data_IF_673769733396
#
_entry.id   IF_673769733396
#
_cell.length_a   1.000
_cell.length_b   1.000
_cell.length_c   1.000
_cell.angle_alpha   90.00
_cell.angle_beta   90.00
_cell.angle_gamma   90.00
#
_symmetry.space_group_name_H-M   'P 1'
#
loop_
_entity.id
_entity.type
_entity.pdbx_description
1 polymer ?
#
# COMPACT_ATOMS: atom_id res chain seq x y z
N UNK A 1 8.95 38.78 2.05
CA UNK A 1 8.80 37.29 2.23
C UNK A 1 8.03 36.58 3.14
N UNK A 2 7.18 35.94 2.84
CA UNK A 2 6.19 35.56 3.94
C UNK A 2 6.00 34.08 3.43
N UNK A 3 6.10 33.21 3.55
CA UNK A 3 5.25 31.71 3.69
C UNK A 3 4.22 31.58 4.57
N UNK A 4 2.87 31.29 4.15
CA UNK A 4 2.04 30.64 5.00
C UNK A 4 1.66 29.34 4.47
N UNK A 5 2.19 28.62 6.17
CA UNK A 5 1.77 27.83 6.67
C UNK A 5 0.42 27.07 6.18
N UNK A 6 0.01 26.62 5.18
CA UNK A 6 -1.28 26.03 5.34
C UNK A 6 -1.03 24.30 5.72
N UNK A 7 -1.89 24.21 7.27
CA UNK A 7 -2.30 23.15 7.46
C UNK A 7 -3.15 22.62 6.74
N UNK A 8 -2.71 21.73 6.04
CA UNK A 8 -3.48 20.45 5.55
C UNK A 8 -4.35 19.49 6.23
N UNK A 9 -5.23 19.56 6.84
CA UNK A 9 -6.37 19.03 7.11
C UNK A 9 -7.09 18.27 6.35
N UNK A 10 -6.10 17.78 5.01
CA UNK A 10 -6.63 17.55 3.70
C UNK A 10 -6.54 16.04 3.33
N UNK A 11 -7.36 14.94 3.59
CA UNK A 11 -7.25 13.59 3.27
C UNK A 11 -6.58 13.13 2.07
N UNK A 12 -5.47 12.88 1.91
CA UNK A 12 -4.49 12.77 0.77
C UNK A 12 -5.56 11.77 -0.35
N UNK A 13 -6.03 13.06 -1.01
CA UNK A 13 -6.99 12.45 -1.89
C UNK A 13 -5.93 11.91 -3.35
N UNK A 14 -4.53 12.62 -3.48
CA UNK A 14 -4.15 13.04 -4.70
C UNK A 14 -2.74 12.49 -4.40
N UNK A 15 -1.78 11.70 -4.87
CA UNK A 15 -0.47 11.27 -4.91
C UNK A 15 0.22 11.84 -6.49
N UNK A 16 1.16 12.53 -6.49
CA UNK A 16 1.93 12.98 -7.46
C UNK A 16 2.95 12.09 -7.69
N UNK A 17 3.02 11.74 -9.06
CA UNK A 17 4.17 10.53 -9.43
C UNK A 17 4.88 11.72 -10.35
N UNK A 18 5.95 11.38 -10.34
CA UNK A 18 7.27 11.97 -11.02
C UNK A 18 8.00 10.52 -11.56
N UNK A 19 7.98 10.44 -13.28
CA UNK A 19 9.12 9.03 -14.00
C UNK A 19 9.82 9.61 -14.58
N UNK A 20 11.24 9.32 -14.10
CA UNK A 20 12.29 9.35 -15.83
C UNK A 20 12.60 8.11 -15.87
N UNK A 21 13.20 8.49 -17.26
CA UNK A 21 13.38 7.41 -18.30
C UNK A 21 14.65 8.24 -19.69
N UNK A 22 14.55 7.71 -20.10
CA UNK A 22 15.71 8.32 -21.11
C UNK A 22 15.26 8.85 -22.51
N UNK A 23 15.90 9.66 -22.90
CA UNK A 23 15.41 9.77 -24.41
C UNK A 23 16.02 8.84 -25.77
N UNK A 24 16.03 9.13 -27.27
CA UNK A 24 16.86 8.15 -28.14
C UNK A 24 18.11 8.24 -27.80
N UNK A 25 18.87 9.55 -27.67
CA UNK A 25 20.04 9.70 -27.02
C UNK A 25 20.60 8.90 -25.87
N UNK A 26 19.96 8.61 -24.87
CA UNK A 26 20.22 8.31 -23.77
C UNK A 26 20.39 9.50 -22.41
N UNK A 27 19.67 10.64 -23.03
CA UNK A 27 19.77 11.49 -21.85
C UNK A 27 18.31 11.37 -21.00
N UNK A 28 18.53 11.62 -19.77
CA UNK A 28 17.73 11.96 -18.65
C UNK A 28 16.53 12.97 -19.19
N UNK A 29 15.24 12.08 -19.03
CA UNK A 29 13.75 12.99 -19.12
C UNK A 29 12.75 12.81 -18.30
N UNK A 30 11.93 13.45 -17.80
CA UNK A 30 11.09 13.49 -17.58
C UNK A 30 9.83 12.46 -18.36
N UNK A 31 9.71 11.17 -18.02
CA UNK A 31 8.32 10.59 -18.96
C UNK A 31 7.05 10.61 -18.66
N UNK A 32 6.77 10.89 -17.26
CA UNK A 32 5.34 11.33 -16.95
C UNK A 32 5.38 12.46 -15.73
N UNK A 33 4.52 13.04 -15.50
CA UNK A 33 4.53 14.03 -14.07
C UNK A 33 2.95 14.51 -14.09
N UNK A 34 2.25 14.10 -13.22
CA UNK A 34 0.93 13.69 -12.91
C UNK A 34 0.74 12.69 -11.61
N UNK A 35 -0.84 12.69 -11.29
CA UNK A 35 -1.38 12.28 -10.39
C UNK A 35 -1.17 10.48 -10.45
N UNK A 36 -1.23 9.47 -9.51
CA UNK A 36 -0.95 8.29 -9.57
C UNK A 36 -1.73 7.88 -10.10
N UNK A 37 -2.40 7.05 -11.57
CA UNK A 37 -3.38 6.33 -12.41
C UNK A 37 -4.11 5.76 -11.17
N UNK A 38 -3.68 4.72 -10.74
CA UNK A 38 -4.55 3.47 -10.14
C UNK A 38 -4.20 4.12 -8.91
N UNK A 39 -5.98 3.73 -8.65
CA UNK A 39 -6.31 4.17 -7.02
C UNK A 39 -7.44 2.98 -6.91
N UNK A 40 -7.33 1.97 -6.00
CA UNK A 40 -8.19 1.33 -5.31
C UNK A 40 -9.40 1.95 -4.05
N UNK A 41 -10.16 1.56 -3.88
CA UNK A 41 -10.97 1.70 -2.97
C UNK A 41 -11.47 0.50 -2.27
N UNK A 42 -11.34 0.19 -0.84
CA UNK A 42 -12.23 -0.70 -0.55
C UNK A 42 -13.43 -0.31 -0.02
N UNK A 43 -14.43 -1.01 -0.52
CA UNK A 43 -16.00 -0.94 -0.82
C UNK A 43 -16.63 -1.26 0.74
N UNK A 44 -15.50 -2.29 1.83
CA UNK A 44 -15.98 -2.65 3.00
C UNK A 44 -15.21 -1.86 3.87
N UNK A 45 -14.29 -1.00 3.70
CA UNK A 45 -13.56 0.18 4.42
C UNK A 45 -14.01 1.25 4.12
N UNK A 46 -14.97 1.96 3.69
CA UNK A 46 -15.12 3.65 3.73
C UNK A 46 -14.00 4.33 3.85
N UNK A 47 -13.43 4.87 3.16
CA UNK A 47 -12.36 6.23 2.89
C UNK A 47 -11.00 4.79 3.07
N UNK A 48 -11.10 4.14 3.21
CA UNK A 48 -9.47 3.43 2.90
C UNK A 48 -9.07 3.39 1.05
N UNK A 49 -8.16 3.91 0.72
CA UNK A 49 -7.56 4.16 -0.38
C UNK A 49 -6.22 3.35 -0.71
N UNK A 50 -6.23 2.86 -1.47
CA UNK A 50 -4.99 2.63 -2.04
C UNK A 50 -4.09 3.28 -3.43
N UNK A 51 -3.34 3.73 -3.38
CA UNK A 51 -2.61 4.41 -4.42
C UNK A 51 -1.52 3.06 -4.99
N UNK A 52 -1.42 2.60 -6.23
CA UNK A 52 -0.62 1.97 -6.77
C UNK A 52 0.45 2.83 -7.35
N UNK A 53 1.83 2.96 -6.84
CA UNK A 53 2.74 4.10 -7.64
C UNK A 53 3.38 3.47 -8.16
N UNK A 54 3.99 2.51 -8.21
CA UNK A 54 5.00 1.72 -8.95
C UNK A 54 5.07 0.25 -8.39
N UNK A 55 5.25 -1.05 -10.04
CA UNK A 55 5.37 -2.17 -10.02
C UNK A 55 5.97 -2.99 -10.83
N UNK A 56 6.88 -3.39 -10.09
CA UNK A 56 7.98 -4.46 -10.74
C UNK A 56 7.28 -5.70 -11.01
N UNK A 57 7.96 -6.59 -12.23
CA UNK A 57 7.27 -8.19 -12.28
C UNK A 57 8.73 -9.33 -12.36
N UNK A 58 9.97 -8.45 -12.61
CA UNK A 58 11.50 -9.47 -11.68
C UNK A 58 12.28 -8.50 -11.32
N UNK A 59 12.76 -9.69 -10.45
CA UNK A 59 14.54 -9.00 -9.89
C UNK A 59 15.72 -9.80 -10.42
N UNK A 60 16.81 -9.30 -11.10
CA UNK A 60 16.66 -7.89 -10.97
C UNK A 60 15.88 -7.27 -12.25
N UNK A 61 15.70 -5.57 -12.09
CA UNK A 61 14.64 -5.23 -12.41
C UNK A 61 15.27 -4.80 -14.07
N UNK A 62 15.22 -4.81 -15.30
CA UNK A 62 15.20 -4.41 -16.41
C UNK A 62 15.26 -2.92 -16.58
N UNK A 63 16.15 -1.82 -17.03
CA UNK A 63 15.85 -0.40 -17.18
C UNK A 63 15.97 -0.52 -18.45
N UNK A 64 14.79 -0.11 -18.93
CA UNK A 64 14.21 0.36 -20.06
C UNK A 64 14.66 1.95 -20.21
N UNK A 65 14.18 2.49 -21.57
CA UNK A 65 14.57 3.75 -21.63
C UNK A 65 12.98 4.18 -22.00
N UNK A 66 11.97 3.58 -22.10
CA UNK A 66 10.66 3.57 -21.69
C UNK A 66 9.95 2.65 -21.08
N UNK A 67 8.89 2.38 -19.93
CA UNK A 67 8.12 1.35 -19.57
C UNK A 67 6.66 1.99 -19.71
N UNK A 68 5.83 1.05 -20.04
CA UNK A 68 4.29 1.29 -20.41
C UNK A 68 3.79 1.34 -18.95
N UNK A 69 2.43 1.91 -18.56
CA UNK A 69 2.22 1.71 -16.83
C UNK A 69 2.17 0.56 -16.27
N UNK A 70 2.72 0.62 -15.24
CA UNK A 70 3.38 -0.87 -14.80
C UNK A 70 1.93 -1.19 -13.63
N UNK A 71 0.96 -0.21 -13.17
CA UNK A 71 0.52 -0.43 -12.21
C UNK A 71 -1.46 -0.84 -12.28
N UNK A 72 -1.37 -0.79 -14.33
CA UNK A 72 -2.96 -1.43 -14.40
C UNK A 72 -3.02 -2.73 -13.97
N UNK A 73 -4.31 -3.05 -13.91
CA UNK A 73 -4.76 -4.43 -13.47
C UNK A 73 -5.65 -4.47 -11.96
N UNK A 74 -6.36 -5.79 -11.80
CA UNK A 74 -6.98 -5.75 -10.43
C UNK A 74 -5.86 -5.33 -9.10
N UNK A 75 -6.30 -5.29 -8.41
CA UNK A 75 -5.38 -4.74 -7.08
C UNK A 75 -5.57 -6.40 -6.36
N UNK A 76 -3.54 -6.89 -6.02
CA UNK A 76 -3.42 -7.81 -5.63
C UNK A 76 -2.39 -7.30 -4.29
N UNK A 77 -2.86 -8.38 -3.00
CA UNK A 77 -2.36 -7.64 -1.65
C UNK A 77 -0.92 -8.00 -2.05
N UNK A 78 -0.15 -9.66 -2.65
CA UNK A 78 1.30 -9.08 -2.80
C UNK A 78 1.50 -8.88 -3.98
N UNK A 79 2.71 -8.57 -4.21
CA UNK A 79 3.74 -8.62 -5.45
C UNK A 79 3.46 -9.67 -6.30
N UNK A 80 3.87 -9.25 -7.74
CA UNK A 80 4.17 -10.24 -8.87
C UNK A 80 5.07 -11.27 -8.21
N UNK A 81 5.60 -12.56 -8.33
CA UNK A 81 6.45 -13.75 -8.51
C UNK A 81 7.70 -12.54 -8.50
N UNK A 82 9.22 -12.55 -7.97
CA UNK A 82 9.99 -11.68 -7.88
C UNK A 82 9.62 -10.45 -8.45
N UNK A 83 8.72 -9.75 -8.22
CA UNK A 83 8.51 -8.26 -8.51
C UNK A 83 8.46 -7.53 -7.00
N UNK A 84 8.04 -6.07 -7.14
CA UNK A 84 7.49 -5.53 -5.95
C UNK A 84 6.48 -4.34 -6.26
N UNK A 85 6.02 -3.80 -5.25
CA UNK A 85 5.23 -2.71 -5.49
C UNK A 85 5.03 -1.88 -4.55
N UNK A 86 4.93 -0.87 -4.60
CA UNK A 86 5.02 0.52 -3.69
C UNK A 86 3.84 1.29 -4.18
N UNK A 87 3.26 1.26 -2.74
CA UNK A 87 1.61 1.70 -2.99
C UNK A 87 1.78 2.51 -1.54
N UNK A 88 0.76 4.16 -1.89
CA UNK A 88 0.40 4.52 -0.88
C UNK A 88 -0.88 4.04 0.16
N UNK A 89 -1.21 3.53 1.20
CA UNK A 89 -2.28 3.81 1.79
C UNK A 89 -2.99 5.09 3.10
N UNK A 90 -4.15 5.02 1.98
CA UNK A 90 -5.25 5.67 3.58
C UNK A 90 -6.11 4.96 4.05
N UNK A 91 -5.43 4.58 5.41
CA UNK A 91 -6.36 3.47 6.43
C UNK A 91 -6.91 4.83 7.34
N UNK A 92 -8.45 4.67 6.85
CA UNK A 92 -9.39 5.34 7.96
C UNK A 92 -9.44 5.40 9.99
N UNK A 93 -9.56 5.74 10.47
CA UNK A 93 -10.13 4.96 11.44
C UNK A 93 -10.59 3.78 11.84
N UNK A 94 -10.18 3.72 12.72
CA UNK A 94 -11.38 1.53 12.33
C UNK A 94 -12.53 1.90 13.28
N UNK A 95 -13.23 0.67 12.90
CA UNK A 95 -15.07 0.56 12.41
C UNK A 95 -15.55 0.12 13.84
N UNK A 96 -16.23 0.11 14.93
CA UNK A 96 -16.70 -1.20 15.29
C UNK A 96 -16.75 -2.27 14.65
N UNK A 97 -17.56 -1.93 13.31
CA UNK A 97 -17.83 -2.68 12.18
C UNK A 97 -17.14 -3.31 11.92
N UNK A 98 -15.60 -2.63 12.14
CA UNK A 98 -14.28 -3.83 11.27
C UNK A 98 -13.72 -4.24 12.25
N UNK A 99 -13.83 -4.07 13.56
CA UNK A 99 -13.85 -5.02 14.71
C UNK A 99 -14.27 -6.53 15.31
N UNK A 100 -15.51 -6.03 14.62
CA UNK A 100 -16.44 -7.16 14.96
C UNK A 100 -16.69 -7.99 14.26
N UNK A 101 -16.15 -8.08 12.94
CA UNK A 101 -16.26 -9.12 11.85
C UNK A 101 -15.76 -10.49 12.31
N UNK A 102 -16.30 -11.39 11.75
CA UNK A 102 -16.35 -13.09 11.81
C UNK A 102 -15.04 -13.22 11.26
N UNK A 103 -14.37 -14.04 11.89
CA UNK A 103 -13.55 -14.98 10.15
C UNK A 103 -13.68 -15.42 9.34
N UNK A 104 -15.12 -15.68 9.06
CA UNK A 104 -15.74 -15.69 7.44
C UNK A 104 -15.61 -14.30 6.82
N UNK A 105 -16.40 -13.57 7.59
CA UNK A 105 -16.50 -11.87 7.00
C UNK A 105 -15.03 -11.65 6.84
N UNK A 106 -14.01 -11.73 7.49
CA UNK A 106 -12.65 -10.88 7.44
C UNK A 106 -12.14 -12.30 5.79
N UNK A 107 -12.24 -13.56 5.37
CA UNK A 107 -11.78 -14.15 4.78
C UNK A 107 -12.36 -13.92 3.29
N UNK A 108 -13.49 -13.29 2.97
CA UNK A 108 -14.90 -13.08 1.96
C UNK A 108 -14.01 -11.57 1.53
N UNK A 109 -13.55 -10.87 2.63
CA UNK A 109 -12.76 -9.15 1.99
C UNK A 109 -11.36 -9.50 1.63
N UNK A 110 -10.58 -10.22 2.07
CA UNK A 110 -8.87 -11.29 1.37
C UNK A 110 -9.40 -11.63 0.20
N UNK A 111 -10.19 -12.33 0.62
CA UNK A 111 -10.85 -12.97 -1.23
C UNK A 111 -10.84 -12.06 -2.19
N UNK A 112 -12.12 -11.29 -2.01
CA UNK A 112 -12.50 -9.81 -2.95
C UNK A 112 -10.78 -9.04 -3.07
N UNK A 113 -10.38 -8.95 -2.17
CA UNK A 113 -8.98 -8.46 -2.18
C UNK A 113 -7.77 -8.66 -3.14
N UNK A 114 -8.28 -9.82 -3.78
CA UNK A 114 -7.29 -10.86 -4.40
C UNK A 114 -6.56 -11.57 -3.40
N UNK A 115 -6.29 -12.05 -2.17
CA UNK A 115 -5.79 -12.48 -1.41
C UNK A 115 -6.00 -13.70 0.03
N UNK A 116 -7.38 -14.38 -0.22
CA UNK A 116 -7.82 -15.08 -0.01
C UNK A 116 -7.60 -16.16 1.25
N UNK A 117 -6.20 -16.46 1.24
CA UNK A 117 -5.22 -17.16 1.71
C UNK A 117 -4.64 -16.73 2.79
N UNK A 118 -4.23 -14.98 2.49
CA UNK A 118 -3.39 -14.24 3.03
C UNK A 118 -4.19 -13.69 4.48
N UNK A 119 -5.50 -14.06 4.66
CA UNK A 119 -6.25 -13.97 6.27
C UNK A 119 -5.38 -14.89 7.19
N UNK A 120 -4.94 -13.89 8.46
CA UNK A 120 -5.09 -14.88 9.66
C UNK A 120 -5.63 -15.10 10.47
N UNK A 121 -6.76 -14.50 10.81
CA UNK A 121 -8.13 -14.33 11.37
C UNK A 121 -8.82 -16.17 11.45
N UNK A 122 -8.82 -16.43 12.66
CA UNK A 122 -9.48 -17.76 13.45
C UNK A 122 -8.18 -18.81 12.98
N UNK A 123 -7.52 -18.37 12.53
CA UNK A 123 -6.27 -19.37 12.52
C UNK A 123 -4.68 -18.93 12.80
N UNK A 124 -5.15 -18.18 14.39
CA UNK A 124 -4.08 -17.49 15.56
C UNK A 124 -4.14 -16.25 15.10
N UNK A 125 -4.32 -15.71 14.05
CA UNK A 125 -4.19 -14.20 14.27
C UNK A 125 -5.39 -13.76 14.66
N UNK A 126 -5.09 -12.52 15.51
CA UNK A 126 -5.61 -11.79 16.79
C UNK A 126 -7.08 -10.60 16.45
N UNK A 127 -6.40 -10.38 14.80
CA UNK A 127 -7.27 -9.38 14.57
C UNK A 127 -7.86 -9.50 13.10
N UNK A 128 -9.33 -9.09 12.64
CA UNK A 128 -9.82 -9.70 10.92
C UNK A 128 -8.91 -8.86 10.19
N UNK A 129 -8.00 -7.94 10.10
CA UNK A 129 -7.28 -7.39 9.14
C UNK A 129 -5.45 -8.25 9.25
N UNK A 130 -5.28 -9.23 10.47
CA UNK A 130 -4.13 -9.80 10.30
C UNK A 130 -3.98 -10.29 8.87
N UNK A 131 -2.84 -10.55 8.17
CA UNK A 131 -2.34 -11.16 7.10
C UNK A 131 -0.63 -11.35 7.01
N UNK A 132 -0.13 -12.50 6.43
CA UNK A 132 0.48 -12.79 6.64
C UNK A 132 1.05 -12.92 4.75
N UNK A 133 2.25 -12.53 4.14
CA UNK A 133 2.66 -12.59 2.90
C UNK A 133 3.95 -13.20 2.98
N UNK A 134 4.57 -13.49 2.01
CA UNK A 134 5.84 -14.89 1.92
C UNK A 134 6.92 -13.03 1.30
N UNK A 135 6.97 -11.98 1.87
CA UNK A 135 7.53 -10.94 1.53
C UNK A 135 8.13 -10.17 2.44
N UNK A 136 8.81 -9.29 2.01
CA UNK A 136 9.67 -8.03 3.00
C UNK A 136 9.29 -6.99 2.71
N UNK A 137 8.23 -6.28 3.81
CA UNK A 137 7.45 -4.87 3.47
C UNK A 137 7.94 -3.84 4.35
N UNK A 138 8.51 -2.56 3.80
CA UNK A 138 9.10 -1.40 3.99
C UNK A 138 7.71 -0.66 4.09
N UNK A 139 7.25 -0.32 5.54
CA UNK A 139 5.99 0.75 5.66
C UNK A 139 6.89 1.90 6.50
N UNK A 140 6.08 2.94 5.73
CA UNK A 140 6.54 4.37 6.16
C UNK A 140 5.43 5.02 6.59
N UNK A 141 5.12 5.52 7.80
CA UNK A 141 4.15 6.37 8.01
C UNK A 141 4.11 7.67 7.59
N UNK A 142 3.80 8.01 6.73
CA UNK A 142 3.70 9.98 5.89
C UNK A 142 2.95 10.79 6.47
N UNK A 143 1.69 10.21 7.37
CA UNK A 143 1.03 11.12 8.12
C UNK A 143 -0.04 10.16 8.89
N UNK A 144 -0.14 10.80 10.43
CA UNK A 144 -0.84 10.21 11.52
C UNK A 144 -0.14 8.98 12.36
N UNK A 145 -0.95 8.83 12.64
CA UNK A 145 -0.68 7.31 13.53
C UNK A 145 -1.32 5.78 13.46
N UNK A 146 -0.69 4.83 13.40
CA UNK A 146 -1.52 3.34 13.06
C UNK A 146 -0.88 2.62 14.17
N UNK A 147 -1.34 1.40 14.57
CA UNK A 147 -0.74 0.50 15.43
C UNK A 147 -0.99 -0.82 14.63
N UNK A 148 0.60 -1.21 14.41
CA UNK A 148 1.03 -2.51 14.30
C UNK A 148 0.69 -3.63 15.49
N UNK A 149 -0.18 -4.40 14.85
CA UNK A 149 -0.51 -5.67 15.97
C UNK A 149 -0.07 -6.83 14.91
N UNK A 150 0.77 -7.38 16.12
CA UNK A 150 1.56 -8.63 15.64
C UNK A 150 1.12 -9.61 16.93
N UNK A 151 1.62 -10.91 16.73
CA UNK A 151 0.75 -12.00 17.20
C UNK A 151 0.96 -11.60 18.89
N UNK A 152 1.76 -11.23 19.51
CA UNK A 152 1.54 -10.86 21.02
C UNK A 152 2.53 -9.72 21.53
N UNK A 153 2.18 -8.71 20.54
CA UNK A 153 2.91 -7.19 21.01
C UNK A 153 1.98 -6.19 20.05
N UNK A 154 1.54 -4.84 20.29
CA UNK A 154 1.21 -3.98 19.70
C UNK A 154 2.05 -3.13 19.63
N UNK A 155 2.64 -1.91 18.75
CA UNK A 155 3.19 -0.79 18.42
C UNK A 155 2.72 0.42 17.93
N UNK A 156 2.91 1.55 18.83
CA UNK A 156 2.16 2.45 18.13
C UNK A 156 3.20 3.30 17.54
N UNK A 157 2.66 3.73 15.95
CA UNK A 157 3.61 4.77 15.04
C UNK A 157 3.06 5.19 14.74
N UNK A 158 3.71 6.58 14.51
CA UNK A 158 3.85 8.11 14.34
C UNK A 158 4.14 7.92 12.67
N UNK A 159 3.97 9.63 12.59
CA UNK A 159 4.53 9.54 11.54
C UNK A 159 5.68 10.19 11.09
N UNK A 160 7.09 9.42 10.50
CA UNK A 160 7.92 9.31 10.22
C UNK A 160 8.96 8.17 10.81
N UNK A 161 7.99 7.34 11.18
CA UNK A 161 8.57 5.85 11.64
C UNK A 161 8.47 4.99 10.33
N UNK A 162 9.34 3.82 10.10
CA UNK A 162 9.90 2.90 9.53
C UNK A 162 9.33 1.28 10.22
N UNK A 163 8.77 0.70 9.53
CA UNK A 163 8.51 -0.69 9.53
C UNK A 163 9.33 -1.56 8.38
N UNK A 164 10.04 -2.40 9.10
CA UNK A 164 10.63 -3.68 8.00
C UNK A 164 9.71 -4.78 8.36
N UNK A 165 8.71 -5.18 7.92
CA UNK A 165 8.27 -6.46 8.00
C UNK A 165 8.42 -7.60 7.13
N UNK A 166 8.70 -8.52 8.01
CA UNK A 166 9.41 -9.89 7.12
C UNK A 166 8.59 -11.02 6.93
N UNK A 167 7.89 -10.92 6.35
CA UNK A 167 6.60 -12.52 6.29
C UNK A 167 5.58 -12.79 7.63
N UNK A 168 5.91 -12.00 8.62
CA UNK A 168 5.09 -11.34 9.68
C UNK A 168 3.98 -11.18 9.93
N UNK A 169 2.34 -11.43 10.38
CA UNK A 169 1.86 -10.91 11.03
C UNK A 169 1.35 -11.07 12.64
#
# INVERSE_FOLDING_TARGET
MGSRFLGNDKLMTQIRRVVSGHDKSGKAIVLSDGPVPTIHSNPIRPGQLSFEVWKTRSMPVPIAAEEPEPTTGPRSLQPPPMGNVLRISVVPPETEETRNLTPEQARELFRKSGAGDASTYGRGGRHPMMHRTETVDYAVVLEGEITLILDDEEVELRTGDVVIQRGTS
#
